data_IF_802553358527
#
_entry.id   IF_802553358527
#
_cell.length_a   1.000
_cell.length_b   1.000
_cell.length_c   1.000
_cell.angle_alpha   90.00
_cell.angle_beta   90.00
_cell.angle_gamma   90.00
#
_symmetry.space_group_name_H-M   'P 1'
#
loop_
_entity.id
_entity.type
_entity.pdbx_description
1 polymer ?
#
# COMPACT_ATOMS: atom_id res chain seq x y z
N UNK A 1 -11.04 27.50 3.94
CA UNK A 1 -11.71 27.58 3.10
C UNK A 1 -12.01 26.52 2.07
N UNK A 2 -13.09 25.87 2.67
CA UNK A 2 -13.18 24.12 2.13
C UNK A 2 -14.07 24.17 0.50
N UNK A 3 -13.24 23.61 -0.09
CA UNK A 3 -13.77 23.53 -1.74
C UNK A 3 -14.76 22.20 -1.41
N UNK A 4 -16.00 22.74 -1.46
CA UNK A 4 -16.99 21.90 -1.36
C UNK A 4 -17.22 20.96 -3.07
N UNK A 5 -16.56 20.03 -2.75
CA UNK A 5 -16.13 19.52 -4.16
C UNK A 5 -17.65 18.52 -3.99
N UNK A 6 -18.86 19.18 -5.13
CA UNK A 6 -19.78 18.45 -5.55
C UNK A 6 -19.35 17.03 -5.98
N UNK A 7 -20.33 16.52 -5.54
CA UNK A 7 -19.93 14.80 -5.58
C UNK A 7 -21.00 14.74 -7.15
N UNK A 8 -20.00 15.06 -8.22
CA UNK A 8 -21.27 14.17 -9.85
C UNK A 8 -20.08 13.11 -9.53
N UNK A 9 -20.59 12.24 -10.60
CA UNK A 9 -20.13 10.71 -11.21
C UNK A 9 -18.58 11.16 -12.36
N UNK A 10 -18.71 12.54 -12.84
CA UNK A 10 -17.58 12.98 -13.57
C UNK A 10 -16.16 13.04 -12.72
N UNK A 11 -16.81 13.56 -11.66
CA UNK A 11 -15.48 14.28 -10.62
C UNK A 11 -15.07 12.46 -9.89
N UNK A 12 -15.54 11.42 -9.62
CA UNK A 12 -15.35 10.11 -9.78
C UNK A 12 -14.31 9.57 -10.97
N UNK A 13 -14.98 10.20 -11.76
CA UNK A 13 -14.17 9.39 -13.40
C UNK A 13 -12.62 10.29 -13.32
N UNK A 14 -12.82 11.09 -12.98
CA UNK A 14 -11.66 12.00 -13.44
C UNK A 14 -10.51 12.48 -12.41
N UNK A 15 -10.41 11.63 -10.79
CA UNK A 15 -10.09 11.26 -10.05
C UNK A 15 -9.16 9.96 -9.98
N UNK A 16 -10.00 8.78 -10.36
CA UNK A 16 -9.54 7.56 -11.14
C UNK A 16 -8.67 8.08 -12.77
N UNK A 17 -8.88 8.49 -13.12
CA UNK A 17 -8.17 8.78 -14.59
C UNK A 17 -6.69 9.53 -14.03
N UNK A 18 -6.58 10.42 -12.98
CA UNK A 18 -5.65 10.59 -12.03
C UNK A 18 -4.58 9.81 -11.73
N UNK A 19 -6.04 9.14 -10.48
CA UNK A 19 -4.56 8.09 -9.89
C UNK A 19 -4.17 6.82 -10.81
N UNK A 20 -4.81 6.64 -11.87
CA UNK A 20 -4.26 5.47 -12.70
C UNK A 20 -3.17 5.94 -13.47
N UNK A 21 -2.91 7.36 -14.13
CA UNK A 21 -1.89 8.35 -14.69
C UNK A 21 -0.44 8.08 -13.40
N UNK A 22 -1.04 8.24 -12.44
CA UNK A 22 -0.29 9.07 -10.98
C UNK A 22 0.65 7.98 -10.53
N UNK A 23 -0.19 6.52 -10.27
CA UNK A 23 0.46 5.11 -10.70
C UNK A 23 1.17 4.74 -11.82
N UNK A 24 0.52 4.84 -12.84
CA UNK A 24 1.57 4.77 -13.63
C UNK A 24 2.98 5.06 -13.95
N UNK A 25 2.85 6.54 -13.34
CA UNK A 25 4.13 7.32 -13.71
C UNK A 25 5.22 7.20 -12.59
N UNK A 26 4.77 6.62 -11.54
CA UNK A 26 5.57 6.24 -10.55
C UNK A 26 5.92 5.33 -10.74
N UNK A 27 5.66 3.77 -10.92
CA UNK A 27 5.97 2.42 -11.66
C UNK A 27 7.42 3.14 -12.78
N UNK A 28 6.73 4.09 -13.70
CA UNK A 28 7.75 3.96 -15.14
C UNK A 28 9.29 4.81 -13.62
N UNK A 29 8.95 5.48 -13.14
CA UNK A 29 10.58 6.45 -12.19
C UNK A 29 10.92 5.32 -11.66
N UNK A 30 10.27 4.53 -10.74
CA UNK A 30 11.11 3.49 -9.86
C UNK A 30 11.39 2.39 -10.51
N UNK A 31 11.10 2.20 -12.16
CA UNK A 31 11.96 1.04 -13.23
C UNK A 31 13.02 1.37 -13.34
N UNK A 32 12.84 3.12 -14.03
CA UNK A 32 13.61 3.60 -14.91
C UNK A 32 15.39 3.62 -13.68
N UNK A 33 15.14 4.19 -12.90
CA UNK A 33 16.03 3.92 -11.58
C UNK A 33 16.76 2.15 -11.15
N UNK A 34 15.58 1.44 -10.97
CA UNK A 34 15.66 0.23 -11.29
C UNK A 34 16.78 -1.07 -11.87
N UNK A 35 16.24 -0.42 -13.47
CA UNK A 35 16.48 -1.08 -14.52
C UNK A 35 18.09 -0.81 -14.79
N UNK A 36 18.86 -0.23 -14.15
CA UNK A 36 20.55 0.41 -14.37
C UNK A 36 21.21 -0.53 -13.12
N UNK A 37 20.33 -1.25 -11.87
CA UNK A 37 20.40 -1.61 -11.09
C UNK A 37 20.27 -3.16 -11.11
N UNK A 38 20.10 -3.52 -12.07
CA UNK A 38 19.50 -4.88 -12.49
C UNK A 38 18.87 -5.55 -11.51
N UNK A 39 17.34 -4.70 -11.15
CA UNK A 39 16.15 -4.53 -10.13
C UNK A 39 15.07 -4.57 -10.83
N UNK A 40 14.42 -5.79 -10.37
CA UNK A 40 12.99 -5.83 -10.83
C UNK A 40 11.94 -5.81 -9.96
N UNK A 41 10.46 -5.17 -10.26
CA UNK A 41 10.03 -5.44 -9.27
C UNK A 41 8.35 -6.24 -9.52
N UNK A 42 7.81 -6.69 -8.07
CA UNK A 42 6.64 -7.67 -8.66
C UNK A 42 5.48 -7.17 -7.83
N UNK A 43 4.66 -7.18 -8.66
CA UNK A 43 3.26 -6.84 -7.61
C UNK A 43 2.48 -8.39 -7.35
N UNK A 44 2.72 -8.72 -6.53
CA UNK A 44 2.26 -10.28 -6.01
C UNK A 44 1.61 -9.76 -4.71
N UNK A 45 0.74 -10.27 -3.99
CA UNK A 45 -0.42 -9.96 -2.82
C UNK A 45 0.96 -10.94 -1.72
N UNK A 46 1.48 -12.25 -2.15
CA UNK A 46 1.73 -12.05 -1.16
C UNK A 46 3.68 -12.92 -1.54
N UNK A 47 4.34 -13.15 -1.15
CA UNK A 47 5.97 -13.51 -1.83
C UNK A 47 6.01 -14.71 -1.57
N UNK A 48 6.05 -15.38 -3.03
CA UNK A 48 5.89 -16.49 -3.23
C UNK A 48 7.42 -17.35 -3.23
N UNK A 49 8.52 -16.59 -3.16
CA UNK A 49 9.53 -17.72 -3.55
C UNK A 49 10.59 -17.95 -2.00
N UNK A 50 10.46 -16.78 -1.33
CA UNK A 50 11.75 -16.51 -0.15
C UNK A 50 10.53 -16.86 1.60
N UNK A 51 10.99 -17.76 2.04
CA UNK A 51 10.97 -17.37 3.70
C UNK A 51 11.59 -16.33 4.60
N UNK A 52 10.75 -16.06 5.66
CA UNK A 52 10.73 -14.68 6.36
C UNK A 52 12.12 -14.39 6.78
N UNK A 53 12.73 -15.89 7.17
CA UNK A 53 14.63 -15.57 7.12
C UNK A 53 14.84 -14.86 5.92
N UNK A 54 14.87 -15.01 5.05
CA UNK A 54 15.91 -14.57 3.84
C UNK A 54 14.84 -13.02 3.67
N UNK A 55 14.01 -12.58 4.19
CA UNK A 55 13.57 -11.08 4.10
C UNK A 55 14.24 -10.48 4.84
N UNK A 56 14.96 -8.95 3.97
CA UNK A 56 15.63 -8.02 4.53
C UNK A 56 14.94 -6.86 5.18
N UNK A 57 15.28 -6.98 6.61
CA UNK A 57 14.22 -5.81 7.52
C UNK A 57 14.58 -4.39 7.70
N UNK A 58 14.02 -3.90 7.34
CA UNK A 58 14.27 -2.04 6.68
C UNK A 58 14.60 -1.48 8.28
N UNK A 59 15.34 -1.27 8.36
CA UNK A 59 16.08 -0.93 9.53
C UNK A 59 15.18 0.47 10.41
N UNK A 60 14.11 0.30 10.62
CA UNK A 60 12.75 1.36 11.16
C UNK A 60 12.49 0.82 12.68
N UNK A 61 12.76 1.81 14.13
CA UNK A 61 12.34 1.57 15.26
C UNK A 61 11.11 0.73 15.56
N UNK A 62 9.87 1.58 14.52
CA UNK A 62 8.67 1.15 15.18
C UNK A 62 8.84 -0.96 14.40
N UNK A 63 9.80 -1.13 14.17
CA UNK A 63 9.01 -2.74 13.42
C UNK A 63 9.90 -3.62 14.36
N UNK A 64 10.67 -3.00 15.12
CA UNK A 64 11.52 -3.70 16.22
C UNK A 64 10.79 -4.02 17.55
N UNK A 65 9.74 -3.22 17.66
CA UNK A 65 8.69 -3.48 18.39
C UNK A 65 7.66 -4.49 18.05
N UNK A 66 6.96 -4.01 16.54
CA UNK A 66 6.03 -5.18 16.30
C UNK A 66 6.61 -6.82 15.71
N UNK A 67 7.84 -6.50 15.70
CA UNK A 67 8.73 -7.94 15.38
C UNK A 67 8.58 -8.84 16.91
N UNK A 68 8.71 -8.22 17.89
CA UNK A 68 8.87 -8.47 19.32
C UNK A 68 7.41 -8.95 19.79
N UNK A 69 6.94 -8.30 19.29
CA UNK A 69 4.93 -8.31 19.71
C UNK A 69 3.72 -9.10 18.96
N UNK A 70 4.30 -9.35 17.45
CA UNK A 70 3.59 -10.24 16.94
C UNK A 70 3.46 -11.37 17.69
N UNK A 71 4.35 -12.19 17.71
CA UNK A 71 4.49 -13.67 18.03
C UNK A 71 4.20 -14.02 19.03
N UNK A 72 3.03 -12.68 20.19
CA UNK A 72 2.45 -12.91 21.49
C UNK A 72 1.13 -13.21 21.18
N UNK A 73 0.62 -12.72 19.80
CA UNK A 73 -0.50 -12.76 19.64
C UNK A 73 -1.40 -13.35 18.17
N UNK A 74 -0.18 -14.01 17.53
CA UNK A 74 -0.66 -14.62 16.45
C UNK A 74 0.77 -15.44 16.00
N UNK A 75 0.04 -16.33 14.84
CA UNK A 75 1.57 -17.16 13.96
C UNK A 75 2.09 -16.11 13.03
N UNK A 76 1.16 -15.87 12.38
CA UNK A 76 1.21 -15.31 11.18
C UNK A 76 1.44 -13.69 10.95
N UNK A 77 1.43 -13.01 12.10
CA UNK A 77 1.99 -11.99 11.91
C UNK A 77 3.35 -10.91 11.43
N UNK A 78 4.18 -11.78 11.31
CA UNK A 78 5.64 -11.26 10.99
C UNK A 78 5.37 -11.98 9.45
N UNK A 79 4.72 -12.72 8.72
CA UNK A 79 4.52 -13.25 7.40
C UNK A 79 3.63 -11.78 6.65
N UNK A 80 2.63 -11.20 7.50
CA UNK A 80 1.83 -10.37 6.86
C UNK A 80 2.86 -8.79 7.17
N UNK A 81 3.54 -8.86 7.71
CA UNK A 81 4.26 -7.51 7.97
C UNK A 81 5.60 -7.61 6.67
N UNK A 82 6.09 -8.57 6.42
CA UNK A 82 7.30 -8.70 5.50
C UNK A 82 7.02 -9.29 4.52
N UNK A 83 6.43 -10.21 3.94
CA UNK A 83 5.47 -11.24 2.72
C UNK A 83 4.69 -11.14 2.16
N UNK A 84 3.96 -9.80 2.50
CA UNK A 84 2.36 -9.45 1.81
C UNK A 84 2.56 -8.07 0.99
N UNK A 85 1.52 -7.83 0.64
CA UNK A 85 1.70 -6.57 -0.28
C UNK A 85 0.23 -5.98 -0.63
N UNK A 86 -0.75 -4.85 -0.75
CA UNK A 86 -1.92 -4.82 -0.91
C UNK A 86 -1.73 -3.79 -1.72
N UNK A 87 -2.70 -3.37 -2.86
CA UNK A 87 -3.66 -1.84 -2.56
C UNK A 87 -4.44 -1.16 -2.58
N UNK A 88 -4.75 -0.46 -2.03
CA UNK A 88 -5.53 0.54 -1.17
C UNK A 88 -5.94 1.66 -1.33
N UNK A 89 -7.01 1.79 -1.19
CA UNK A 89 -7.91 3.43 -1.55
C UNK A 89 -8.41 3.81 -0.18
N UNK A 90 -8.50 4.73 -0.04
CA UNK A 90 -9.22 5.78 1.13
C UNK A 90 -10.35 6.31 0.28
N UNK A 91 -11.12 6.43 1.50
CA UNK A 91 -12.81 7.04 0.68
C UNK A 91 -13.05 7.55 1.75
N UNK A 92 -13.00 9.01 1.17
CA UNK A 92 -13.93 10.11 2.27
C UNK A 92 -15.59 9.63 2.72
N UNK A 93 -16.12 10.66 3.87
CA UNK A 93 -17.59 10.24 4.13
C UNK A 93 -17.80 12.15 4.68
N UNK A 94 -19.00 11.96 4.43
CA UNK A 94 -19.79 13.26 4.54
C UNK A 94 -20.10 13.65 6.22
N UNK A 95 -20.99 12.31 6.50
CA UNK A 95 -21.30 12.41 8.04
C UNK A 95 -21.07 11.41 8.50
N UNK A 96 -20.97 11.19 9.81
CA UNK A 96 -20.87 10.04 10.73
C UNK A 96 -21.53 8.83 10.72
N UNK A 97 -22.95 8.95 10.11
CA UNK A 97 -24.06 7.98 9.49
C UNK A 97 -23.70 7.69 7.63
N UNK A 98 -22.98 8.52 7.02
CA UNK A 98 -22.82 8.13 5.64
C UNK A 98 -21.14 7.16 6.05
N UNK A 99 -20.36 7.55 7.23
CA UNK A 99 -19.40 6.69 7.22
C UNK A 99 -20.07 5.23 7.79
N UNK A 100 -20.51 5.13 8.98
CA UNK A 100 -21.37 3.53 9.40
C UNK A 100 -22.07 3.09 8.29
N UNK A 101 -22.46 3.78 7.07
CA UNK A 101 -22.92 2.60 5.72
C UNK A 101 -22.08 2.25 4.80
N UNK A 102 -20.59 3.06 4.90
CA UNK A 102 -19.86 2.43 4.46
C UNK A 102 -18.83 1.23 4.30
#
# INVERSE_FOLDING_TARGET
IPIDLQTSKENALYCLNFFSLFLYSTVQQVKAVAEELGIGFLGIGFQPKWGLKDIPIMPKGRYEIMRKYMPKVGSLGLDMMFRTCTVQVNLDFSSESDMIRK
#
